data_IF_391531669760
#
_entry.id   IF_391531669760
#
_cell.length_a   1.000
_cell.length_b   1.000
_cell.length_c   1.000
_cell.angle_alpha   90.00
_cell.angle_beta   90.00
_cell.angle_gamma   90.00
#
_symmetry.space_group_name_H-M   'P 1'
#
loop_
_entity.id
_entity.type
_entity.pdbx_description
1 polymer ?
#
# COMPACT_ATOMS: atom_id res chain seq x y z
N UNK A 1 -3.46 1.48 -0.89
CA UNK A 1 -3.93 0.71 -2.10
C UNK A 1 -3.85 -0.68 -1.10
N UNK A 2 -5.37 -1.72 -1.43
CA UNK A 2 -5.44 -2.26 -0.87
C UNK A 2 -5.14 -3.98 -1.30
N UNK A 3 -4.66 -4.83 -0.62
CA UNK A 3 -4.50 -6.42 -0.92
C UNK A 3 -4.18 -7.50 -0.13
N UNK A 4 -4.86 -8.70 -0.98
CA UNK A 4 -5.20 -9.78 0.63
C UNK A 4 -3.63 -10.65 0.18
N UNK A 5 -3.05 -10.16 -0.78
CA UNK A 5 -1.65 -11.21 -1.14
C UNK A 5 -0.95 -11.17 0.27
N UNK A 6 -0.95 -12.11 1.06
CA UNK A 6 0.19 -12.54 2.53
C UNK A 6 -1.12 -13.11 3.36
N UNK A 7 -2.34 -12.67 3.05
CA UNK A 7 -3.13 -12.94 4.38
C UNK A 7 -4.47 -13.34 4.00
N UNK A 8 -5.07 -13.95 2.72
CA UNK A 8 -5.74 -15.12 2.74
C UNK A 8 -6.75 -14.21 1.45
N UNK A 9 -8.06 -14.76 1.84
CA UNK A 9 -9.73 -14.19 1.37
C UNK A 9 -9.96 -12.84 1.60
N UNK A 10 -10.02 -11.16 0.89
CA UNK A 10 -10.82 -10.47 1.05
C UNK A 10 -12.26 -10.62 1.48
N UNK A 11 -12.58 -10.04 2.60
CA UNK A 11 -14.50 -9.43 2.89
C UNK A 11 -15.15 -9.30 2.00
N UNK A 12 -16.01 -9.63 1.67
CA UNK A 12 -17.02 -9.50 0.57
C UNK A 12 -16.94 -7.98 -0.09
N UNK A 13 -17.41 -6.95 1.27
CA UNK A 13 -17.28 -5.54 0.56
C UNK A 13 -16.16 -5.14 -0.13
N UNK A 14 -14.38 -6.06 0.09
CA UNK A 14 -13.64 -5.50 -0.13
C UNK A 14 -12.89 -6.46 -1.46
N UNK A 15 -13.83 -7.07 -2.47
CA UNK A 15 -13.48 -8.08 -3.29
C UNK A 15 -12.98 -7.45 -4.68
N UNK A 16 -12.98 -5.93 -4.70
CA UNK A 16 -12.93 -5.40 -5.87
C UNK A 16 -11.36 -4.59 -5.63
N UNK A 17 -10.32 -5.68 -4.80
CA UNK A 17 -9.01 -5.30 -4.34
C UNK A 17 -8.73 -7.06 -4.94
N UNK A 18 -8.89 -7.94 -4.81
CA UNK A 18 -9.19 -9.67 -5.01
C UNK A 18 -7.63 -9.70 -6.02
N UNK A 19 -7.58 -8.79 -7.52
CA UNK A 19 -6.65 -9.27 -8.09
C UNK A 19 -5.48 -7.95 -7.79
N UNK A 20 -5.47 -7.41 -7.03
CA UNK A 20 -3.80 -6.46 -6.13
C UNK A 20 -3.11 -7.18 -5.86
N UNK A 21 -1.95 -7.21 -6.35
CA UNK A 21 -0.84 -7.71 -5.90
C UNK A 21 0.01 -6.91 -4.68
N UNK A 22 1.24 -7.20 -3.89
CA UNK A 22 1.92 -6.26 -3.04
C UNK A 22 2.80 -5.62 -4.11
N UNK A 23 3.28 -6.32 -5.42
CA UNK A 23 3.75 -5.44 -6.34
C UNK A 23 3.23 -4.31 -6.71
N UNK A 24 1.88 -4.15 -7.10
CA UNK A 24 0.99 -3.30 -7.32
C UNK A 24 0.42 -2.36 -6.48
N UNK A 25 0.72 -2.62 -5.33
CA UNK A 25 0.43 -1.62 -4.01
C UNK A 25 1.57 -0.78 -4.13
N UNK A 26 3.10 -1.10 -4.27
CA UNK A 26 4.30 -0.89 -4.09
C UNK A 26 4.58 0.03 -5.18
N UNK A 27 4.28 0.23 -6.68
CA UNK A 27 4.44 0.87 -7.38
C UNK A 27 3.37 1.91 -8.15
N UNK A 28 2.05 1.90 -7.55
CA UNK A 28 1.05 2.66 -7.77
C UNK A 28 1.42 3.73 -5.92
N UNK A 29 1.76 3.17 -5.19
CA UNK A 29 2.08 3.92 -4.09
C UNK A 29 2.96 4.88 -4.38
N UNK A 30 4.10 4.52 -5.40
CA UNK A 30 5.52 5.12 -5.60
C UNK A 30 5.33 6.16 -6.84
N UNK A 31 4.57 5.84 -8.22
CA UNK A 31 3.18 6.78 -8.47
C UNK A 31 2.91 8.11 -7.91
N UNK A 32 2.35 7.76 -7.47
CA UNK A 32 1.40 8.65 -6.57
C UNK A 32 2.19 9.62 -6.18
N UNK A 33 3.18 9.19 -5.31
CA UNK A 33 4.26 10.09 -4.77
C UNK A 33 5.33 10.68 -5.63
N UNK A 34 5.52 10.61 -7.41
CA UNK A 34 6.37 10.65 -7.85
C UNK A 34 5.58 12.35 -8.47
N UNK A 35 4.22 11.59 -8.59
CA UNK A 35 3.19 12.42 -9.36
C UNK A 35 3.45 13.99 -8.51
N UNK A 36 3.00 13.46 -6.82
CA UNK A 36 2.77 14.74 -5.59
C UNK A 36 4.38 15.77 -5.79
N UNK A 37 5.02 14.66 -5.74
CA UNK A 37 6.32 15.28 -6.15
C UNK A 37 6.45 16.49 -7.13
N UNK A 38 6.09 16.28 -8.34
CA UNK A 38 6.07 16.82 -10.02
C UNK A 38 5.74 17.70 -10.08
N UNK A 39 4.16 17.81 -9.55
CA UNK A 39 3.51 18.78 -9.59
C UNK A 39 3.21 20.00 -9.02
N UNK A 40 4.53 20.28 -7.83
CA UNK A 40 4.11 21.35 -7.42
C UNK A 40 3.20 21.69 -6.38
N UNK A 41 1.92 21.20 -6.47
CA UNK A 41 0.80 21.32 -5.58
C UNK A 41 0.42 20.74 -4.25
N UNK A 42 1.10 19.46 -4.23
CA UNK A 42 1.37 18.63 -2.75
C UNK A 42 2.54 19.60 -1.79
N UNK A 43 2.04 19.70 -0.74
CA UNK A 43 3.00 20.35 0.59
C UNK A 43 2.98 18.46 1.06
N UNK A 44 2.25 17.61 1.49
CA UNK A 44 2.53 17.23 2.05
C UNK A 44 1.48 15.60 1.96
N UNK A 45 2.49 14.38 1.95
CA UNK A 45 1.97 13.37 1.80
C UNK A 45 1.57 12.47 2.32
N UNK A 46 0.71 11.82 2.77
CA UNK A 46 0.69 10.68 4.37
C UNK A 46 0.59 9.33 3.85
N UNK A 47 1.37 8.32 4.26
CA UNK A 47 1.00 7.19 4.11
C UNK A 47 0.00 6.79 5.21
N UNK A 48 -1.32 6.21 4.81
CA UNK A 48 -1.90 5.23 5.74
C UNK A 48 -2.61 3.83 4.93
N UNK A 49 -1.83 2.83 5.75
CA UNK A 49 -0.76 2.12 6.70
C UNK A 49 -0.09 1.81 6.72
N UNK A 50 0.83 2.03 8.17
CA UNK A 50 2.32 1.26 7.62
C UNK A 50 2.39 0.39 8.43
N UNK A 51 1.78 -0.18 9.76
CA UNK A 51 2.29 -2.07 10.03
C UNK A 51 1.14 -2.70 10.80
N UNK A 52 -0.59 -1.86 10.88
CA UNK A 52 -1.55 -2.72 11.15
C UNK A 52 -1.58 -4.17 10.84
N UNK A 53 -1.88 -4.72 11.55
CA UNK A 53 -1.33 -6.35 11.15
C UNK A 53 -3.17 -6.93 11.73
N UNK A 54 -4.62 -5.68 11.86
CA UNK A 54 -5.81 -6.39 11.59
C UNK A 54 -6.04 -6.81 10.34
N UNK A 55 -6.74 -7.83 10.51
CA UNK A 55 -7.50 -8.63 9.31
C UNK A 55 -8.57 -9.64 9.74
N UNK A 56 -9.37 -8.95 8.63
CA UNK A 56 -11.10 -9.52 9.48
C UNK A 56 -12.39 -8.64 8.52
N UNK A 57 -13.17 -7.88 9.41
CA UNK A 57 -14.02 -7.88 8.46
C UNK A 57 -13.91 -6.23 7.83
N UNK A 58 -12.74 -5.80 8.61
CA UNK A 58 -11.87 -4.24 8.00
C UNK A 58 -10.66 -4.59 8.33
N UNK A 59 -10.58 -5.35 6.73
CA UNK A 59 -8.75 -5.75 6.63
C UNK A 59 -7.92 -4.80 6.50
N UNK A 60 -7.35 -4.32 7.30
CA UNK A 60 -6.46 -2.80 7.45
C UNK A 60 -5.06 -3.45 7.10
N UNK A 61 -4.74 -4.75 7.87
CA UNK A 61 -3.17 -4.98 7.27
C UNK A 61 -2.92 -5.53 5.71
N UNK A 62 -3.74 -5.69 5.05
CA UNK A 62 -4.04 -5.66 3.52
C UNK A 62 -3.79 -4.26 3.26
N UNK A 63 -4.17 -2.88 3.72
CA UNK A 63 -3.53 -1.37 4.19
C UNK A 63 -2.11 -1.39 3.91
N UNK A 64 -1.61 -1.93 5.15
CA UNK A 64 -0.07 -2.00 5.53
C UNK A 64 1.12 -1.48 4.47
N UNK A 65 1.89 -1.11 4.51
CA UNK A 65 3.19 -1.13 3.78
C UNK A 65 4.21 -1.89 3.99
N UNK A 66 4.30 -2.42 5.42
CA UNK A 66 4.80 -3.44 6.33
C UNK A 66 4.23 -5.19 6.07
N UNK A 67 4.72 -5.50 5.16
CA UNK A 67 3.96 -6.94 4.97
C UNK A 67 4.20 -8.14 6.49
N UNK A 68 3.40 -8.81 6.92
CA UNK A 68 3.91 -10.20 7.18
C UNK A 68 5.43 -10.81 7.16
N UNK A 69 6.46 -10.80 8.18
CA UNK A 69 7.97 -11.12 8.19
C UNK A 69 8.46 -9.68 8.17
N UNK A 70 7.88 -8.66 8.31
CA UNK A 70 8.58 -7.20 8.26
C UNK A 70 9.32 -7.09 7.32
N UNK A 71 8.53 -7.28 6.07
CA UNK A 71 9.57 -6.39 4.53
C UNK A 71 8.26 -5.53 4.52
N UNK A 72 9.01 -4.45 3.81
CA UNK A 72 8.44 -3.36 3.19
C UNK A 72 8.66 -2.97 1.51
N UNK A 73 8.29 -3.63 0.53
CA UNK A 73 8.40 -2.93 -0.71
C UNK A 73 7.85 -2.30 -1.27
N UNK A 74 7.06 -1.34 -0.92
CA UNK A 74 7.08 0.16 -0.84
C UNK A 74 7.70 0.65 -0.33
N UNK A 75 8.54 0.40 0.95
CA UNK A 75 9.35 1.37 1.45
C UNK A 75 10.33 1.46 0.60
N UNK A 76 10.90 0.69 -0.29
CA UNK A 76 12.15 0.60 -1.28
C UNK A 76 11.59 1.45 -2.48
N UNK A 77 10.17 1.14 -2.88
CA UNK A 77 9.73 1.70 -4.40
C UNK A 77 9.55 3.49 -3.76
N UNK A 78 8.99 4.09 -2.70
CA UNK A 78 9.19 5.16 -1.93
C UNK A 78 10.47 5.66 -1.89
N UNK A 79 11.42 4.85 -1.21
CA UNK A 79 12.58 5.50 -1.65
C UNK A 79 12.93 6.01 -2.70
N UNK A 80 13.12 5.25 -3.82
CA UNK A 80 13.39 5.45 -5.12
C UNK A 80 12.33 6.51 -5.84
N UNK A 81 11.09 6.77 -5.31
CA UNK A 81 10.25 7.61 -5.81
C UNK A 81 10.48 8.86 -5.06
N UNK A 82 11.80 9.00 -4.21
CA UNK A 82 11.72 11.09 -3.10
C UNK A 82 12.98 11.02 -4.09
N UNK A 83 13.78 10.39 -4.82
CA UNK A 83 15.08 10.82 -5.84
C UNK A 83 14.95 11.56 -7.17
#
# INVERSE_FOLDING_TARGET
YLTGEGYGSLPGGFAWAANTSVANQAEWLAQAVRSARQSGNVRLFIVWNVDSTTWGDDPQAGYAIVRPGGTCPSCNSLAAAMQ
#
